data_IF_774017076922
#
_entry.id   IF_774017076922
#
_cell.length_a   1.000
_cell.length_b   1.000
_cell.length_c   1.000
_cell.angle_alpha   90.00
_cell.angle_beta   90.00
_cell.angle_gamma   90.00
#
_symmetry.space_group_name_H-M   'P 1'
#
loop_
_entity.id
_entity.type
_entity.pdbx_description
1 polymer ?
#
# COMPACT_ATOMS: atom_id res chain seq x y z
N UNK A 1 -1.05 -21.53 -5.13
CA UNK A 1 -0.20 -20.39 -4.93
C UNK A 1 0.15 -19.89 -3.87
N UNK A 2 1.46 -19.42 -3.61
CA UNK A 2 1.65 -18.81 -2.42
C UNK A 2 1.72 -17.59 -1.78
N UNK A 3 1.03 -17.67 -0.70
CA UNK A 3 0.85 -15.88 -0.34
C UNK A 3 1.67 -15.51 0.82
N UNK A 4 2.35 -14.39 0.68
CA UNK A 4 3.62 -14.05 1.88
C UNK A 4 3.34 -12.71 2.71
N UNK A 5 2.76 -12.80 3.73
CA UNK A 5 2.63 -11.24 4.46
C UNK A 5 1.70 -10.23 4.21
N UNK A 6 0.30 -10.93 3.10
CA UNK A 6 -0.54 -10.41 2.67
C UNK A 6 -1.81 -11.11 3.23
N UNK A 7 -3.00 -10.46 2.85
CA UNK A 7 -4.65 -10.86 2.64
C UNK A 7 -5.09 -10.61 1.82
N UNK A 8 -5.22 -11.28 0.69
CA UNK A 8 -5.89 -10.61 -0.60
C UNK A 8 -7.91 -11.20 -0.15
N UNK A 9 -7.80 -12.29 0.90
CA UNK A 9 -9.27 -12.27 0.98
C UNK A 9 -10.04 -10.96 1.86
N UNK A 10 -9.35 -10.34 2.21
CA UNK A 10 -9.96 -9.16 2.72
C UNK A 10 -9.99 -7.81 2.35
N UNK A 11 -8.45 -7.74 1.98
CA UNK A 11 -7.86 -6.76 1.28
C UNK A 11 -8.25 -6.01 -0.34
N UNK A 12 -8.64 -6.89 -1.34
CA UNK A 12 -9.10 -7.07 -2.64
C UNK A 12 -10.18 -6.78 -2.65
N UNK A 13 -10.61 -5.48 -3.94
CA UNK A 13 -11.63 -5.49 -4.45
C UNK A 13 -12.66 -6.80 -4.43
N UNK A 14 -14.10 -6.26 -4.20
CA UNK A 14 -14.71 -7.84 -4.74
C UNK A 14 -14.16 -8.51 -3.87
N UNK A 15 -13.74 -9.15 -2.35
CA UNK A 15 -13.37 -9.68 -1.74
C UNK A 15 -13.81 -11.57 -1.73
N UNK A 16 -15.10 -11.60 -2.40
CA UNK A 16 -15.91 -12.46 -2.39
C UNK A 16 -15.90 -13.59 -3.53
N UNK A 17 -15.30 -12.73 -4.31
CA UNK A 17 -14.53 -13.41 -5.70
C UNK A 17 -13.35 -13.92 -5.82
N UNK A 18 -12.41 -13.02 -4.83
CA UNK A 18 -11.35 -13.54 -4.20
C UNK A 18 -11.65 -14.88 -3.45
N UNK A 19 -11.89 -15.00 -2.36
CA UNK A 19 -12.32 -15.73 -1.80
C UNK A 19 -12.43 -17.22 -2.36
N UNK A 20 -13.69 -16.93 -3.12
CA UNK A 20 -13.89 -18.10 -4.21
C UNK A 20 -12.93 -18.30 -4.94
N UNK A 21 -11.89 -17.42 -5.34
CA UNK A 21 -10.54 -18.08 -6.24
C UNK A 21 -10.00 -18.93 -5.13
N UNK A 22 -9.49 -18.69 -4.25
CA UNK A 22 -8.66 -19.13 -3.38
C UNK A 22 -8.81 -20.52 -3.01
N UNK A 23 -10.31 -20.39 -2.72
CA UNK A 23 -10.93 -22.09 -2.10
C UNK A 23 -10.99 -23.08 -3.29
N UNK A 24 -10.38 -22.41 -4.63
CA UNK A 24 -10.60 -23.14 -5.97
C UNK A 24 -9.11 -23.52 -6.46
N UNK A 25 -8.38 -23.07 -5.89
CA UNK A 25 -6.71 -23.47 -5.71
C UNK A 25 -6.47 -25.13 -5.53
N UNK A 26 -5.64 -25.65 -6.32
CA UNK A 26 -5.48 -26.95 -6.12
C UNK A 26 -4.46 -26.94 -4.57
N UNK A 27 -3.89 -25.84 -4.37
CA UNK A 27 -3.40 -25.63 -3.28
C UNK A 27 -2.69 -24.62 -2.85
N UNK A 28 -2.59 -24.18 -1.79
CA UNK A 28 -2.67 -22.80 -1.13
C UNK A 28 -2.09 -22.73 0.11
N UNK A 29 -0.81 -22.27 0.07
CA UNK A 29 0.67 -22.06 1.06
C UNK A 29 0.18 -20.50 1.60
N UNK A 30 0.08 -20.45 2.79
CA UNK A 30 0.53 -18.76 3.63
C UNK A 30 1.35 -18.97 4.60
N UNK A 31 2.31 -17.81 4.28
CA UNK A 31 2.95 -17.07 5.96
C UNK A 31 2.50 -16.11 5.99
N UNK A 32 2.48 -16.19 7.10
CA UNK A 32 1.34 -15.08 7.62
C UNK A 32 1.92 -14.99 9.79
N UNK A 33 2.11 -13.86 10.65
CA UNK A 33 2.33 -13.91 11.88
C UNK A 33 0.86 -14.14 12.84
N UNK A 34 -0.25 -14.50 11.72
CA UNK A 34 -1.69 -14.84 12.39
C UNK A 34 -2.80 -15.71 11.46
N UNK A 35 -3.38 -16.24 12.27
CA UNK A 35 -4.38 -16.67 11.03
C UNK A 35 -5.29 -15.79 10.58
N UNK A 36 -5.00 -15.20 9.70
CA UNK A 36 -5.98 -13.96 8.72
C UNK A 36 -6.79 -14.81 7.75
N UNK A 37 -7.96 -13.94 7.04
CA UNK A 37 -8.91 -14.38 6.77
C UNK A 37 -8.35 -15.27 5.50
N UNK A 38 -7.40 -14.80 4.83
CA UNK A 38 -6.92 -15.62 3.74
C UNK A 38 -5.93 -16.58 4.20
N UNK A 39 -5.09 -16.69 5.51
CA UNK A 39 -4.43 -18.16 5.84
C UNK A 39 -5.57 -19.17 6.22
N UNK A 40 -6.88 -19.03 6.88
CA UNK A 40 -7.68 -19.56 7.05
C UNK A 40 -8.26 -20.28 5.85
N UNK A 41 -7.94 -20.24 4.71
CA UNK A 41 -8.21 -20.89 3.72
C UNK A 41 -7.42 -22.03 3.07
N UNK A 42 -5.75 -21.46 3.75
CA UNK A 42 -4.91 -22.48 2.86
C UNK A 42 -5.39 -23.85 3.74
N UNK A 43 -4.12 -24.68 2.72
CA UNK A 43 -3.81 -26.02 3.09
C UNK A 43 -2.47 -26.00 3.79
N UNK A 44 -1.47 -24.94 3.98
CA UNK A 44 -0.59 -25.28 4.80
C UNK A 44 -0.36 -23.61 5.12
N UNK A 45 -0.80 -23.56 6.30
CA UNK A 45 0.17 -22.18 7.06
C UNK A 45 1.65 -22.34 7.82
N UNK A 46 2.43 -21.11 6.98
CA UNK A 46 4.00 -21.37 7.78
C UNK A 46 3.71 -20.22 8.48
N UNK A 47 4.10 -20.36 9.70
CA UNK A 47 4.15 -19.48 10.99
C UNK A 47 5.57 -18.49 10.34
N UNK A 48 4.98 -17.20 10.68
CA UNK A 48 5.93 -16.18 10.73
C UNK A 48 6.33 -15.34 11.96
N UNK A 49 7.55 -15.17 11.71
CA UNK A 49 8.09 -14.50 13.06
C UNK A 49 7.63 -12.45 13.14
N UNK A 50 7.45 -12.05 13.98
CA UNK A 50 7.46 -10.38 13.93
C UNK A 50 8.79 -9.87 13.47
N UNK A 51 8.78 -8.73 13.26
CA UNK A 51 10.00 -8.10 12.94
C UNK A 51 11.21 -7.65 14.36
N UNK A 52 10.81 -7.84 15.50
CA UNK A 52 11.25 -7.91 17.10
C UNK A 52 12.01 -9.11 16.86
N UNK A 53 12.08 -10.03 16.24
CA UNK A 53 12.70 -11.79 16.05
C UNK A 53 12.94 -12.07 15.43
N UNK A 54 13.60 -10.67 14.26
CA UNK A 54 14.47 -11.39 13.00
C UNK A 54 15.22 -9.74 12.85
N UNK A 55 16.70 -10.00 12.75
CA UNK A 55 17.66 -8.94 12.29
C UNK A 55 16.99 -8.86 10.64
N UNK A 56 16.45 -7.30 10.54
CA UNK A 56 17.01 -6.47 9.43
C UNK A 56 17.70 -5.62 9.71
N UNK A 57 17.62 -5.13 7.93
CA UNK A 57 18.12 -3.07 8.13
C UNK A 57 16.64 -2.57 7.45
N UNK A 58 16.21 -1.08 8.06
CA UNK A 58 15.53 -0.25 7.51
C UNK A 58 15.97 0.96 7.27
N UNK A 59 15.05 1.20 6.11
CA UNK A 59 16.09 2.57 5.00
C UNK A 59 14.74 3.60 5.55
N UNK A 60 14.74 4.04 5.91
CA UNK A 60 14.17 4.61 6.08
C UNK A 60 13.95 6.10 5.20
N UNK A 61 13.74 6.34 4.25
CA UNK A 61 13.33 7.09 3.01
C UNK A 61 12.38 7.71 3.14
N UNK A 62 12.26 9.48 3.43
CA UNK A 62 11.33 10.24 3.55
C UNK A 62 10.42 10.07 2.26
N UNK A 63 10.22 9.67 1.19
CA UNK A 63 9.20 8.80 0.51
C UNK A 63 9.67 8.04 -0.46
N UNK A 64 9.35 7.00 0.18
CA UNK A 64 9.35 5.68 -0.52
C UNK A 64 9.10 5.37 -1.98
N UNK A 65 8.18 6.34 -2.25
CA UNK A 65 7.34 6.12 -3.63
C UNK A 65 8.05 6.67 -4.76
N UNK A 66 8.51 8.15 -4.77
CA UNK A 66 8.93 9.05 -5.85
C UNK A 66 10.88 9.28 -5.89
N UNK A 67 11.48 8.74 -4.75
CA UNK A 67 13.00 8.93 -4.46
C UNK A 67 13.13 9.94 -4.89
N UNK A 68 12.51 11.45 -4.82
CA UNK A 68 13.15 12.14 -4.04
C UNK A 68 14.72 12.61 -3.41
N UNK A 69 15.24 13.50 -3.42
CA UNK A 69 16.58 14.08 -3.11
C UNK A 69 16.85 14.00 -1.96
N UNK A 70 16.19 13.41 -1.13
CA UNK A 70 17.04 13.36 0.69
C UNK A 70 17.19 12.35 0.90
N UNK A 71 18.50 12.56 1.64
CA UNK A 71 19.55 11.28 2.36
C UNK A 71 18.84 10.06 3.11
N UNK A 72 18.62 9.24 2.68
CA UNK A 72 18.26 7.80 2.94
C UNK A 72 19.07 7.77 4.66
N UNK A 73 18.16 7.21 5.26
CA UNK A 73 19.03 6.78 6.59
C UNK A 73 18.87 5.29 6.87
N UNK A 74 19.74 4.10 6.91
CA UNK A 74 19.82 3.05 7.22
C UNK A 74 20.31 3.04 8.33
N UNK A 75 19.07 1.87 8.89
CA UNK A 75 18.91 1.43 10.39
C UNK A 75 19.44 0.12 10.47
N UNK A 76 20.01 -0.84 11.58
CA UNK A 76 20.01 -2.03 11.70
C UNK A 76 18.55 -2.15 12.92
N UNK A 77 17.90 -2.75 12.44
CA UNK A 77 16.63 -3.52 13.90
C UNK A 77 17.06 -4.54 14.14
N UNK A 78 18.02 -4.99 14.62
CA UNK A 78 18.15 -6.22 15.45
C UNK A 78 17.31 -7.06 15.89
N UNK A 79 17.64 -8.03 16.10
CA UNK A 79 16.63 -9.17 16.94
C UNK A 79 16.46 -8.93 18.21
N UNK A 80 15.65 -8.71 18.72
CA UNK A 80 15.17 -8.24 20.67
C UNK A 80 15.05 -9.32 21.27
N UNK A 81 14.25 -10.25 20.25
CA UNK A 81 13.48 -11.62 20.93
C UNK A 81 14.39 -12.89 20.00
N UNK A 82 14.38 -13.87 20.70
CA UNK A 82 13.88 -15.42 19.82
C UNK A 82 12.60 -15.31 18.80
N UNK A 83 12.78 -16.01 18.40
CA UNK A 83 11.42 -16.14 17.33
C UNK A 83 10.88 -17.09 18.28
N UNK A 84 9.37 -16.29 18.27
CA UNK A 84 8.41 -17.60 19.50
C UNK A 84 7.86 -18.68 18.96
N UNK A 85 7.87 -20.13 19.61
CA UNK A 85 7.55 -21.38 19.23
C UNK A 85 8.09 -21.74 17.81
N UNK A 86 7.74 -22.17 16.81
CA UNK A 86 8.32 -22.43 15.64
C UNK A 86 8.24 -21.68 14.77
N UNK A 87 8.12 -20.49 15.05
CA UNK A 87 7.73 -19.66 14.02
C UNK A 87 9.51 -19.26 13.55
N UNK A 88 9.07 -19.09 11.92
CA UNK A 88 10.60 -18.60 11.30
C UNK A 88 10.36 -17.31 10.40
N UNK A 89 11.77 -16.38 10.16
CA UNK A 89 11.61 -14.93 9.50
C UNK A 89 11.22 -15.63 8.15
N UNK A 90 10.96 -14.99 7.58
CA UNK A 90 10.30 -15.08 5.90
C UNK A 90 11.29 -15.41 5.06
N UNK A 91 12.24 -14.93 4.99
CA UNK A 91 13.92 -14.94 4.44
C UNK A 91 14.34 -16.55 5.23
N UNK A 92 14.07 -16.44 6.40
CA UNK A 92 14.84 -18.58 6.84
C UNK A 92 13.81 -19.72 5.48
N UNK A 93 12.26 -19.01 5.59
CA UNK A 93 11.27 -20.05 4.87
C UNK A 93 11.61 -20.09 3.60
N UNK A 94 11.47 -18.78 2.78
CA UNK A 94 12.46 -19.11 1.50
C UNK A 94 13.51 -19.64 1.11
N UNK A 95 14.54 -19.32 2.17
CA UNK A 95 15.72 -20.02 1.86
C UNK A 95 15.52 -21.17 1.98
N UNK A 96 14.71 -22.27 2.88
CA UNK A 96 14.92 -23.29 3.38
C UNK A 96 14.27 -24.17 2.22
N UNK A 97 13.22 -23.51 1.63
CA UNK A 97 12.07 -23.80 0.45
C UNK A 97 12.87 -24.22 -0.33
N UNK A 98 13.30 -22.78 -1.00
CA UNK A 98 14.56 -23.31 -2.06
C UNK A 98 15.66 -23.88 -2.23
N UNK A 99 16.36 -24.61 -0.57
CA UNK A 99 16.83 -25.54 -0.82
C UNK A 99 16.57 -26.70 -1.31
N UNK A 100 15.38 -26.85 -0.46
CA UNK A 100 14.39 -28.52 -0.66
C UNK A 100 14.19 -28.76 -2.27
N UNK A 101 13.86 -27.38 -2.39
CA UNK A 101 13.53 -27.50 -3.82
C UNK A 101 14.62 -27.47 -5.14
N UNK A 102 16.15 -28.02 -4.88
CA UNK A 102 17.02 -27.61 -5.45
C UNK A 102 17.62 -26.81 -5.61
N UNK A 103 17.18 -25.22 -5.20
CA UNK A 103 18.07 -24.18 -5.36
C UNK A 103 19.14 -23.69 -4.52
N UNK A 104 19.75 -24.20 -3.94
CA UNK A 104 20.53 -24.26 -2.92
C UNK A 104 21.26 -23.20 -2.96
N UNK A 105 22.04 -23.66 -4.26
CA UNK A 105 23.11 -22.68 -4.77
C UNK A 105 22.75 -20.71 -4.91
N UNK A 106 21.45 -20.47 -4.92
CA UNK A 106 20.98 -19.24 -5.23
C UNK A 106 20.69 -18.43 -3.82
N UNK A 107 20.93 -19.12 -2.58
CA UNK A 107 20.82 -19.04 -1.32
C UNK A 107 22.04 -18.96 -0.11
N UNK A 108 23.15 -19.04 -0.97
CA UNK A 108 24.59 -19.07 0.13
C UNK A 108 24.83 -18.50 1.28
N UNK A 109 24.26 -18.12 1.68
CA UNK A 109 24.43 -17.00 3.15
C UNK A 109 24.02 -18.01 4.35
N UNK A 110 24.79 -18.21 5.10
CA UNK A 110 24.61 -19.07 6.23
C UNK A 110 23.69 -18.34 7.35
N UNK A 111 23.81 -16.68 7.41
CA UNK A 111 22.22 -15.93 8.06
C UNK A 111 21.69 -14.99 7.38
N UNK A 112 20.85 -14.49 8.10
CA UNK A 112 20.44 -13.02 7.86
C UNK A 112 21.55 -12.60 7.65
N UNK A 113 22.27 -12.02 8.76
CA UNK A 113 23.41 -10.97 8.47
C UNK A 113 23.83 -10.76 7.37
N UNK A 114 24.52 -11.89 7.05
CA UNK A 114 25.59 -12.11 5.77
C UNK A 114 24.99 -11.44 4.24
N UNK A 115 23.55 -12.16 4.41
CA UNK A 115 22.51 -11.92 3.02
C UNK A 115 22.49 -10.23 3.48
N UNK A 116 22.41 -9.57 4.36
CA UNK A 116 22.36 -8.12 4.39
C UNK A 116 23.49 -7.50 4.31
N UNK A 117 24.82 -7.76 4.81
CA UNK A 117 25.81 -7.42 4.50
C UNK A 117 26.60 -7.24 2.98
N UNK A 118 25.49 -8.75 2.43
CA UNK A 118 25.95 -8.66 0.81
C UNK A 118 25.20 -7.91 -0.03
N UNK A 119 24.07 -7.68 0.67
CA UNK A 119 22.69 -6.82 0.13
C UNK A 119 23.55 -5.26 0.30
N UNK A 120 24.04 -4.86 1.10
CA UNK A 120 24.69 -3.80 1.25
C UNK A 120 26.41 -3.35 1.10
N UNK A 121 26.55 -4.16 0.31
CA UNK A 121 28.04 -4.10 -0.12
C UNK A 121 28.46 -3.38 -0.99
N UNK A 122 27.53 -2.60 -2.30
CA UNK A 122 28.17 -1.94 -3.03
C UNK A 122 28.18 -0.36 -2.11
N UNK A 123 27.39 -0.16 -0.63
CA UNK A 123 27.68 0.97 0.05
C UNK A 123 29.07 0.45 1.02
N UNK A 124 29.51 -0.42 0.67
CA UNK A 124 30.67 -0.60 2.25
C UNK A 124 30.23 -1.03 3.05
N UNK A 125 28.92 -0.78 3.71
CA UNK A 125 28.27 -0.83 5.06
C UNK A 125 27.79 -2.54 5.13
N UNK A 126 27.75 -2.98 6.48
CA UNK A 126 27.89 -3.96 7.09
C UNK A 126 26.86 -3.62 8.25
N UNK A 127 26.22 -5.12 8.66
CA UNK A 127 25.43 -4.86 10.29
C UNK A 127 26.30 -4.76 11.33
N UNK A 128 27.41 -5.16 11.01
CA UNK A 128 28.16 -4.47 12.63
C UNK A 128 28.64 -3.26 12.84
N UNK A 129 28.94 -2.55 11.16
CA UNK A 129 28.82 -0.91 11.55
C UNK A 129 27.80 -0.39 11.95
N UNK A 130 26.06 -1.11 11.23
CA UNK A 130 25.11 -0.45 11.56
C UNK A 130 24.53 -0.56 12.90
N UNK A 131 25.50 -1.63 14.09
CA UNK A 131 25.22 -2.45 15.01
C UNK A 131 25.80 -0.89 16.21
N UNK A 132 27.29 -0.47 15.43
CA UNK A 132 27.89 0.56 16.24
C UNK A 132 27.30 1.87 15.91
N UNK A 133 26.19 2.16 14.89
CA UNK A 133 25.85 3.28 15.08
C UNK A 133 23.97 3.29 14.77
N UNK A 134 23.60 2.83 16.02
CA UNK A 134 22.45 2.49 16.35
C UNK A 134 21.32 3.66 16.13
N UNK A 135 21.82 5.20 15.70
CA UNK A 135 20.89 6.02 14.98
C UNK A 135 20.55 5.90 13.45
N UNK A 136 21.46 5.24 13.07
CA UNK A 136 21.51 4.57 11.69
C UNK A 136 22.67 5.42 10.39
N UNK A 137 22.88 5.18 9.79
CA UNK A 137 23.94 5.60 8.81
C UNK A 137 23.34 6.55 8.16
N UNK A 138 23.15 7.85 7.89
CA UNK A 138 22.73 8.80 6.87
C UNK A 138 23.36 8.61 5.37
N UNK A 139 22.88 7.67 4.82
CA UNK A 139 23.18 7.70 2.93
C UNK A 139 22.41 8.93 2.22
N UNK A 140 23.89 9.60 2.11
CA UNK A 140 23.84 11.00 1.13
C UNK A 140 23.45 10.80 -0.31
N UNK A 141 22.08 11.21 -0.51
CA UNK A 141 21.18 11.51 -1.80
C UNK A 141 22.15 12.55 -2.17
N UNK A 142 23.05 12.60 -3.43
CA UNK A 142 23.89 13.81 -4.28
C UNK A 142 22.89 14.82 -3.83
N UNK A 143 23.48 16.20 -3.89
CA UNK A 143 22.56 16.90 -3.42
C UNK A 143 22.11 17.75 -5.09
N UNK A 144 21.13 18.10 -5.29
CA UNK A 144 20.30 18.44 -6.45
C UNK A 144 21.40 19.26 -7.06
N UNK A 145 21.85 19.28 -7.98
CA UNK A 145 22.36 19.82 -9.18
C UNK A 145 22.56 21.12 -9.24
N UNK A 146 22.05 22.29 -8.56
CA UNK A 146 21.99 23.25 -8.86
C UNK A 146 21.69 24.14 -7.60
N UNK A 147 22.51 25.61 -7.25
CA UNK A 147 22.29 26.18 -6.79
C UNK A 147 21.68 27.90 -7.55
N UNK A 148 20.42 28.57 -7.10
CA UNK A 148 19.39 28.91 -7.60
C UNK A 148 20.41 30.33 -7.35
N UNK A 149 20.82 31.44 -8.42
CA UNK A 149 21.08 32.72 -8.22
C UNK A 149 20.14 33.96 -8.64
N UNK A 150 19.74 34.93 -8.36
CA UNK A 150 19.15 36.24 -8.69
C UNK A 150 20.20 36.54 -9.75
N UNK A 151 20.11 36.57 -11.17
CA UNK A 151 20.75 37.11 -12.26
C UNK A 151 20.69 39.00 -11.85
N UNK A 152 21.48 39.30 -12.72
CA UNK A 152 21.96 40.77 -12.96
C UNK A 152 20.48 41.46 -13.45
N UNK A 153 20.32 40.93 -14.04
CA UNK A 153 18.89 41.35 -15.08
C UNK A 153 17.59 40.79 -14.57
N UNK A 154 17.52 40.00 -13.47
CA UNK A 154 15.85 39.59 -12.97
C UNK A 154 16.01 37.88 -13.26
N UNK A 155 16.85 37.29 -14.10
CA UNK A 155 16.52 36.00 -14.58
C UNK A 155 17.11 34.98 -13.31
N UNK A 156 16.34 33.31 -13.35
CA UNK A 156 17.05 32.70 -12.55
C UNK A 156 18.53 31.73 -13.10
N UNK A 157 19.88 32.13 -12.74
CA UNK A 157 20.65 31.34 -13.29
C UNK A 157 21.46 30.39 -12.35
N UNK A 158 21.12 29.13 -13.32
CA UNK A 158 21.22 27.85 -12.40
C UNK A 158 22.73 27.39 -12.53
N UNK A 159 23.60 27.37 -11.49
CA UNK A 159 25.31 26.46 -11.87
C UNK A 159 25.55 25.80 -10.90
N UNK A 160 26.04 24.51 -11.87
CA UNK A 160 26.27 23.10 -11.39
C UNK A 160 27.65 23.38 -10.51
N UNK A 161 27.37 22.95 -8.64
CA UNK A 161 28.20 22.97 -7.74
C UNK A 161 29.35 22.25 -8.19
N UNK A 162 30.71 23.30 -8.22
CA UNK A 162 31.72 22.72 -8.91
C UNK A 162 32.60 22.20 -7.44
N UNK A 163 32.52 22.23 -6.16
CA UNK A 163 33.24 21.48 -5.29
C UNK A 163 32.38 20.10 -4.88
N UNK A 164 32.99 19.26 -5.03
CA UNK A 164 33.38 18.27 -3.84
C UNK A 164 33.87 17.27 -4.33
N UNK A 165 35.06 16.23 -3.19
CA UNK A 165 35.51 15.33 -4.42
C UNK A 165 34.93 14.34 -3.07
N UNK A 166 34.01 13.59 -3.69
CA UNK A 166 33.93 12.47 -3.00
C UNK A 166 33.98 11.65 -3.32
N UNK A 167 33.85 10.49 -2.33
CA UNK A 167 34.52 9.39 -2.73
C UNK A 167 34.77 8.11 -3.73
N UNK A 168 35.08 7.82 -4.53
CA UNK A 168 35.09 7.14 -5.42
C UNK A 168 33.87 5.87 -5.51
N UNK A 169 33.30 6.40 -6.12
CA UNK A 169 31.69 5.89 -6.39
C UNK A 169 31.26 6.36 -8.07
N UNK A 170 32.08 5.56 -9.36
CA UNK A 170 31.86 6.27 -10.15
C UNK A 170 30.51 5.67 -10.50
N UNK A 171 29.23 5.29 -10.32
CA UNK A 171 28.20 4.42 -11.03
C UNK A 171 26.55 5.19 -10.41
N UNK A 172 27.21 5.87 -9.15
CA UNK A 172 25.72 6.18 -8.70
C UNK A 172 25.24 7.26 -9.73
N UNK A 173 25.75 8.20 -10.24
CA UNK A 173 25.75 9.87 -10.78
C UNK A 173 25.25 9.49 -12.12
N UNK A 174 24.73 8.31 -12.24
CA UNK A 174 24.05 8.00 -14.21
C UNK A 174 22.81 8.48 -14.07
N UNK A 175 21.89 7.89 -13.32
CA UNK A 175 20.39 8.44 -12.92
C UNK A 175 20.28 9.78 -12.66
N UNK A 176 21.22 10.78 -12.56
CA UNK A 176 20.67 12.54 -12.23
C UNK A 176 21.50 12.84 -13.50
N UNK A 177 22.73 12.30 -14.40
CA UNK A 177 23.28 13.28 -15.76
C UNK A 177 21.66 13.65 -16.72
N UNK A 178 21.48 12.26 -16.81
CA UNK A 178 19.55 12.39 -16.89
C UNK A 178 18.50 13.95 -17.08
N UNK A 179 18.60 14.29 -15.75
CA UNK A 179 17.92 15.14 -15.66
C UNK A 179 18.64 16.85 -15.71
N UNK A 180 19.84 16.70 -16.11
CA UNK A 180 20.26 17.95 -16.75
C UNK A 180 20.19 18.05 -17.98
N UNK A 181 19.86 16.55 -18.44
CA UNK A 181 19.57 16.46 -20.17
C UNK A 181 17.65 16.45 -19.84
N UNK A 182 17.31 16.99 -19.24
CA UNK A 182 16.13 16.71 -18.90
C UNK A 182 14.88 15.94 -18.31
N UNK A 183 13.73 15.94 -18.30
CA UNK A 183 12.84 14.92 -17.39
C UNK A 183 13.54 13.06 -18.44
N UNK A 184 13.27 12.13 -17.61
CA UNK A 184 12.92 10.71 -18.66
C UNK A 184 11.52 10.19 -19.34
N UNK A 185 11.21 11.32 -19.93
CA UNK A 185 9.98 11.42 -21.31
C UNK A 185 10.89 11.42 -22.54
N UNK A 186 10.71 10.97 -23.60
CA UNK A 186 10.84 11.14 -24.98
C UNK A 186 11.27 12.83 -25.14
N UNK A 187 10.67 13.75 -24.91
CA UNK A 187 10.87 15.01 -25.36
C UNK A 187 11.75 15.67 -24.30
N UNK A 188 12.13 14.69 -23.36
CA UNK A 188 13.08 15.47 -22.34
C UNK A 188 12.67 16.58 -21.33
N UNK A 189 11.05 17.15 -21.66
CA UNK A 189 10.37 17.93 -20.93
C UNK A 189 9.22 17.04 -20.08
N UNK A 190 8.31 18.18 -19.10
CA UNK A 190 6.89 17.47 -18.73
C UNK A 190 5.64 17.46 -19.90
N UNK A 191 5.47 16.12 -19.93
CA UNK A 191 4.62 15.74 -21.12
C UNK A 191 3.19 16.17 -20.86
N UNK A 192 2.89 17.30 -21.12
CA UNK A 192 1.32 17.72 -20.99
C UNK A 192 0.60 16.67 -21.29
N UNK A 193 0.66 16.97 -23.13
CA UNK A 193 0.56 15.61 -23.97
C UNK A 193 1.21 14.42 -24.03
N UNK A 194 0.64 13.82 -23.57
CA UNK A 194 1.73 11.89 -23.90
C UNK A 194 1.16 12.00 -25.03
N UNK A 195 2.25 11.65 -26.10
CA UNK A 195 2.15 11.05 -27.29
C UNK A 195 2.34 9.53 -26.81
N UNK A 196 2.96 8.85 -25.68
CA UNK A 196 3.11 7.41 -24.96
C UNK A 196 1.49 6.89 -25.17
N UNK A 197 0.34 7.74 -24.56
CA UNK A 197 -0.87 7.60 -24.21
C UNK A 197 -1.68 7.84 -26.08
N UNK A 198 -1.62 8.71 -27.05
CA UNK A 198 -1.97 8.60 -28.18
C UNK A 198 -1.63 7.39 -29.02
N UNK A 199 -0.51 7.32 -28.79
CA UNK A 199 0.12 5.70 -29.47
C UNK A 199 -0.50 4.85 -29.56
N UNK A 200 -1.06 4.03 -27.52
CA UNK A 200 -1.92 3.37 -27.22
C UNK A 200 -3.38 3.81 -27.12
N UNK A 201 -3.56 4.56 -27.90
CA UNK A 201 -5.29 4.84 -28.05
C UNK A 201 -6.17 5.42 -26.95
N UNK A 202 -5.18 6.23 -26.13
CA UNK A 202 -5.39 6.81 -25.00
C UNK A 202 -6.11 8.25 -24.90
N UNK A 203 -6.37 8.86 -24.12
CA UNK A 203 -6.43 10.71 -24.44
C UNK A 203 -5.15 11.31 -24.03
N UNK A 204 -4.74 11.66 -25.01
CA UNK A 204 -2.87 12.16 -24.26
C UNK A 204 -2.91 13.50 -23.31
N UNK A 205 -4.21 14.06 -23.35
CA UNK A 205 -4.43 15.45 -22.14
C UNK A 205 -4.93 14.63 -21.36
N UNK A 206 -5.13 15.28 -20.02
CA UNK A 206 -6.17 15.00 -18.63
C UNK A 206 -7.61 15.72 -19.29
N UNK A 207 -8.60 14.88 -19.38
CA UNK A 207 -9.81 15.07 -19.17
C UNK A 207 -10.45 14.28 -18.03
N UNK A 208 -11.47 15.04 -17.98
CA UNK A 208 -12.87 14.59 -16.77
C UNK A 208 -13.25 13.45 -17.36
N UNK A 209 -13.48 12.08 -17.05
CA UNK A 209 -14.68 11.17 -17.04
C UNK A 209 -15.48 10.73 -16.50
N UNK A 210 -16.18 11.10 -16.22
CA UNK A 210 -17.72 10.48 -15.71
C UNK A 210 -17.12 9.18 -14.95
N UNK A 211 -17.14 9.19 -13.31
CA UNK A 211 -16.62 7.61 -12.97
C UNK A 211 -17.61 6.56 -13.78
N UNK A 212 -17.19 5.62 -13.79
CA UNK A 212 -18.17 4.50 -14.62
C UNK A 212 -19.52 3.87 -13.75
N UNK A 213 -19.09 4.52 -12.14
CA UNK A 213 -20.36 4.18 -11.44
C UNK A 213 -20.79 5.75 -10.59
N UNK A 214 -22.12 6.08 -11.20
CA UNK A 214 -21.98 7.15 -10.56
C UNK A 214 -23.85 7.11 -10.61
N UNK A 215 -24.42 8.02 -9.91
CA UNK A 215 -25.70 8.95 -10.42
C UNK A 215 -26.12 9.24 -12.10
N UNK A 216 -24.52 9.90 -12.48
CA UNK A 216 -25.01 10.24 -13.74
C UNK A 216 -24.64 9.56 -14.41
N UNK A 217 -23.48 8.47 -14.45
CA UNK A 217 -23.10 7.33 -15.25
C UNK A 217 -24.28 6.59 -15.60
N UNK A 218 -24.62 5.54 -14.15
CA UNK A 218 -25.86 4.87 -13.88
C UNK A 218 -27.00 5.38 -13.19
N UNK A 219 -27.72 5.80 -14.16
CA UNK A 219 -29.32 6.27 -13.52
C UNK A 219 -30.26 5.13 -13.09
N UNK A 220 -29.41 4.29 -13.64
CA UNK A 220 -30.57 2.78 -13.97
C UNK A 220 -30.59 2.28 -12.61
N UNK A 221 -29.11 1.96 -12.15
CA UNK A 221 -28.37 1.56 -10.94
C UNK A 221 -29.01 2.28 -9.48
N UNK A 222 -28.46 4.30 -9.99
CA UNK A 222 -29.08 4.90 -8.68
C UNK A 222 -30.78 4.83 -8.58
N UNK A 223 -31.19 4.31 -9.07
CA UNK A 223 -32.99 4.26 -8.57
C UNK A 223 -33.22 2.92 -7.67
N UNK A 224 -31.79 1.99 -7.51
CA UNK A 224 -31.80 1.21 -6.58
C UNK A 224 -30.79 1.30 -5.14
N UNK A 225 -29.43 1.90 -5.47
CA UNK A 225 -28.50 2.45 -5.17
C UNK A 225 -28.15 3.54 -4.77
N UNK A 226 -29.01 4.41 -4.61
CA UNK A 226 -29.10 6.43 -4.71
C UNK A 226 -27.89 6.60 -3.90
N UNK A 227 -27.06 6.09 -3.17
CA UNK A 227 -25.58 6.74 -2.16
C UNK A 227 -24.45 6.08 -2.69
N UNK A 228 -23.82 7.16 -2.92
CA UNK A 228 -22.20 7.22 -3.02
C UNK A 228 -21.89 6.30 -2.17
N UNK A 229 -20.81 5.52 -2.56
CA UNK A 229 -19.72 4.73 -1.31
C UNK A 229 -18.37 5.05 -1.14
N UNK A 230 -18.07 5.32 -0.49
CA UNK A 230 -16.63 5.84 -0.03
C UNK A 230 -15.93 4.36 0.39
N UNK A 231 -15.47 3.83 -0.10
CA UNK A 231 -15.04 2.70 0.57
C UNK A 231 -13.30 2.66 0.77
N UNK A 232 -12.84 2.76 2.25
CA UNK A 232 -11.28 2.36 2.43
C UNK A 232 -10.63 3.39 3.15
N UNK A 233 -11.47 3.99 4.12
CA UNK A 233 -9.72 5.19 4.54
C UNK A 233 -9.34 4.08 5.63
N UNK A 234 -8.03 4.71 6.23
CA UNK A 234 -7.25 4.41 7.11
C UNK A 234 -7.32 5.16 8.20
N UNK A 235 -7.24 4.41 9.26
CA UNK A 235 -7.43 4.60 10.79
C UNK A 235 -5.89 4.57 11.59
N UNK A 236 -5.80 5.57 12.17
CA UNK A 236 -4.72 5.96 13.00
C UNK A 236 -3.51 4.70 13.64
N UNK A 237 -4.99 4.20 14.58
CA UNK A 237 -4.49 2.72 15.13
C UNK A 237 -4.40 1.37 14.72
N UNK A 238 -4.62 1.26 13.15
CA UNK A 238 -4.61 0.14 12.28
C UNK A 238 -3.46 0.66 11.26
N UNK A 239 -3.05 -0.69 10.87
CA UNK A 239 -2.18 -0.18 9.15
C UNK A 239 -2.47 -1.65 8.66
N UNK A 240 -3.96 -0.77 7.89
CA UNK A 240 -4.51 -1.69 6.91
C UNK A 240 -5.40 -2.94 7.52
N UNK A 241 -5.17 -4.30 6.99
CA UNK A 241 -5.82 -5.76 8.05
C UNK A 241 -5.20 -5.85 9.58
N UNK A 242 -3.73 -5.23 9.42
CA UNK A 242 -3.07 -5.31 11.20
C UNK A 242 -3.27 -4.55 12.19
N UNK A 243 -2.52 -5.04 12.90
CA UNK A 243 -2.38 -4.43 14.48
C UNK A 243 -4.03 -4.61 15.63
N UNK A 244 -4.96 -5.15 15.01
CA UNK A 244 -6.39 -5.21 14.98
C UNK A 244 -6.37 -6.54 16.24
N UNK A 245 -5.62 -7.41 16.69
CA UNK A 245 -5.33 -8.04 17.73
C UNK A 245 -4.48 -7.45 19.16
N UNK A 246 -4.06 -6.74 19.37
CA UNK A 246 -3.60 -5.40 20.21
C UNK A 246 -4.74 -5.09 20.72
N UNK A 247 -5.05 -6.00 22.00
CA UNK A 247 -6.57 -5.27 22.41
C UNK A 247 -6.50 -3.77 22.64
N UNK A 248 -5.64 -2.73 23.43
CA UNK A 248 -5.41 -1.84 23.45
C UNK A 248 -5.64 -0.98 22.34
N UNK A 249 -5.35 -1.50 20.80
CA UNK A 249 -6.14 -0.58 19.53
C UNK A 249 -7.17 -0.61 19.45
N UNK A 250 -7.61 -2.32 19.79
CA UNK A 250 -9.25 -2.71 19.81
C UNK A 250 -10.20 -2.09 20.03
N UNK A 251 -9.87 -1.49 21.40
CA UNK A 251 -10.72 -0.72 22.44
C UNK A 251 -10.81 0.36 21.61
N UNK A 252 -9.88 0.90 21.04
CA UNK A 252 -9.71 2.52 20.23
C UNK A 252 -10.81 2.47 19.56
N UNK A 253 -11.29 1.74 18.43
CA UNK A 253 -12.19 1.06 17.45
C UNK A 253 -12.52 -0.16 16.94
N UNK A 254 -13.32 -0.75 17.75
CA UNK A 254 -13.71 -2.04 18.01
C UNK A 254 -14.70 -2.72 16.61
N UNK A 255 -15.21 -2.31 15.88
CA UNK A 255 -15.98 -2.50 14.89
C UNK A 255 -16.31 -1.57 13.64
N UNK A 256 -16.38 -1.97 12.37
CA UNK A 256 -16.46 -1.02 11.43
C UNK A 256 -17.75 -0.37 11.48
N UNK A 257 -17.42 0.80 11.52
CA UNK A 257 -19.06 2.31 11.29
C UNK A 257 -18.93 2.73 9.48
N UNK A 258 -20.21 2.68 9.44
CA UNK A 258 -20.76 3.91 8.33
C UNK A 258 -20.82 4.86 8.75
N UNK A 259 -20.14 5.79 8.28
CA UNK A 259 -20.20 7.26 8.52
C UNK A 259 -21.49 7.85 7.54
N UNK A 260 -22.69 8.38 8.17
CA UNK A 260 -23.57 8.67 7.29
C UNK A 260 -24.41 10.31 7.57
N UNK A 261 -24.46 11.47 6.70
CA UNK A 261 -24.85 12.82 7.15
C UNK A 261 -25.69 12.40 7.47
N UNK A 262 -26.42 13.69 8.68
CA UNK A 262 -27.97 13.46 9.46
C UNK A 262 -29.32 13.42 8.74
N UNK A 263 -28.99 14.53 7.49
CA UNK A 263 -29.75 14.90 6.75
C UNK A 263 -30.53 13.42 5.96
N UNK A 264 -29.61 12.37 5.71
CA UNK A 264 -30.01 11.42 4.86
C UNK A 264 -30.56 9.97 5.87
N UNK A 265 -29.29 10.09 7.29
CA UNK A 265 -30.07 9.25 8.38
C UNK A 265 -31.12 9.57 8.82
N UNK A 266 -32.24 10.74 8.92
CA UNK A 266 -33.28 10.93 8.97
C UNK A 266 -34.26 11.00 7.79
N UNK A 267 -33.82 10.84 6.88
CA UNK A 267 -34.75 10.46 5.70
C UNK A 267 -34.85 9.00 5.74
N UNK A 268 -34.09 8.18 6.20
CA UNK A 268 -33.77 6.41 6.33
C UNK A 268 -34.65 6.14 7.82
N UNK A 269 -34.32 6.68 8.65
CA UNK A 269 -34.90 6.70 9.94
C UNK A 269 -33.62 5.85 10.90
N UNK A 270 -32.52 6.42 10.20
CA UNK A 270 -31.26 5.73 11.24
C UNK A 270 -30.96 6.94 12.16
N UNK A 271 -30.67 6.16 13.46
CA UNK A 271 -30.33 7.11 14.62
C UNK A 271 -28.54 6.55 15.00
N UNK A 272 -27.76 7.25 15.44
CA UNK A 272 -26.53 6.86 15.90
C UNK A 272 -26.24 5.68 16.60
N UNK A 273 -25.52 5.26 16.03
CA UNK A 273 -25.40 3.48 16.73
C UNK A 273 -26.35 2.61 16.26
N UNK A 274 -27.10 2.74 15.60
CA UNK A 274 -28.26 1.68 15.24
C UNK A 274 -26.99 0.65 14.03
N UNK A 275 -27.73 -0.34 13.92
CA UNK A 275 -26.73 -1.53 13.09
C UNK A 275 -27.77 -1.17 11.54
N UNK A 276 -27.31 -1.23 11.24
CA UNK A 276 -27.51 -1.13 9.48
C UNK A 276 -26.69 -1.93 8.48
N UNK A 277 -27.59 -2.52 7.17
CA UNK A 277 -27.21 -3.09 6.21
C UNK A 277 -26.79 -1.71 5.36
N UNK A 278 -25.77 -2.48 4.63
CA UNK A 278 -25.29 -1.32 3.68
C UNK A 278 -24.92 -2.64 2.73
N UNK A 279 -25.77 -2.37 1.28
CA UNK A 279 -25.51 -3.07 0.04
C UNK A 279 -25.35 -2.41 -0.78
N UNK A 280 -24.50 -3.03 -1.70
CA UNK A 280 -24.31 -2.75 -3.45
C UNK A 280 -24.69 -4.05 -4.43
N UNK A 281 -25.06 -4.00 -5.52
CA UNK A 281 -24.82 -5.08 -6.74
C UNK A 281 -23.78 -6.19 -6.35
N UNK A 282 -22.95 -5.81 -5.45
CA UNK A 282 -22.20 -7.03 -5.25
C UNK A 282 -22.07 -7.86 -4.16
N UNK A 283 -23.02 -7.32 -3.20
CA UNK A 283 -23.42 -8.05 -1.66
C UNK A 283 -23.93 -6.96 -0.84
N UNK A 284 -23.77 -7.58 0.71
CA UNK A 284 -24.05 -6.99 1.67
C UNK A 284 -23.25 -7.65 2.76
N UNK A 285 -23.63 -6.25 3.53
CA UNK A 285 -22.23 -6.10 5.30
C UNK A 285 -23.35 -5.35 6.29
N UNK A 286 -23.03 -5.96 6.94
CA UNK A 286 -23.72 -5.18 8.24
C UNK A 286 -23.06 -4.32 9.17
N UNK A 287 -23.23 -3.57 10.10
CA UNK A 287 -22.24 -2.21 10.71
C UNK A 287 -23.05 -1.21 11.79
N UNK A 288 -22.38 -0.61 12.34
CA UNK A 288 -23.15 0.86 13.11
C UNK A 288 -23.08 1.44 12.19
N UNK A 289 -24.13 2.35 12.54
CA UNK A 289 -23.82 3.81 11.62
C UNK A 289 -23.72 4.74 12.42
N UNK A 290 -22.88 5.66 12.26
CA UNK A 290 -22.09 6.69 12.78
C UNK A 290 -22.30 8.14 12.30
N UNK A 291 -23.97 8.35 12.97
CA UNK A 291 -24.36 10.02 12.51
C UNK A 291 -23.53 11.43 12.40
N UNK A 292 -22.69 12.04 11.39
CA UNK A 292 -21.89 12.96 11.23
C UNK A 292 -22.53 13.50 10.25
N UNK A 293 -21.59 14.82 10.20
CA UNK A 293 -22.07 16.07 9.58
C UNK A 293 -21.10 16.43 8.46
N UNK A 294 -19.78 15.50 8.82
CA UNK A 294 -18.37 15.71 8.41
C UNK A 294 -18.43 15.47 6.42
N UNK A 295 -19.81 14.67 6.46
CA UNK A 295 -19.74 13.58 5.13
C UNK A 295 -20.65 14.53 4.28
N UNK A 296 -20.87 14.64 2.91
CA UNK A 296 -22.12 15.27 2.42
C UNK A 296 -23.28 14.43 1.99
N UNK A 297 -24.78 14.47 2.09
CA UNK A 297 -25.83 14.06 2.38
C UNK A 297 -25.94 12.77 1.14
N UNK A 298 -25.03 12.95 0.11
CA UNK A 298 -25.34 12.24 -0.86
C UNK A 298 -24.47 10.99 -0.75
N UNK A 299 -23.65 10.90 -0.06
CA UNK A 299 -21.96 10.08 0.44
C UNK A 299 -22.46 9.27 1.79
N UNK A 300 -22.06 8.39 1.96
CA UNK A 300 -21.72 7.15 3.23
C UNK A 300 -20.25 6.66 2.53
N UNK A 301 -19.52 6.70 4.13
CA UNK A 301 -17.98 5.77 4.30
C UNK A 301 -17.82 4.78 5.18
N UNK A 302 -17.08 3.93 4.62
CA UNK A 302 -16.74 2.94 5.36
C UNK A 302 -15.17 2.50 5.42
N UNK A 303 -14.22 1.89 6.38
CA UNK A 303 -13.32 1.74 6.94
C UNK A 303 -12.56 0.32 6.39
N UNK A 304 -11.60 0.59 6.05
CA UNK A 304 -10.86 -0.60 5.73
C UNK A 304 -10.17 -1.68 6.56
N UNK A 305 -10.31 -2.60 6.12
CA UNK A 305 -9.48 -4.08 6.59
C UNK A 305 -10.51 -4.23 7.92
N UNK A 306 -11.69 -4.46 8.29
CA UNK A 306 -12.33 -4.93 9.25
C UNK A 306 -12.60 -6.39 8.27
N UNK A 307 -12.29 -7.08 9.09
CA UNK A 307 -13.47 -8.72 8.55
C UNK A 307 -14.92 -9.27 8.99
N UNK A 308 -15.04 -8.83 9.65
CA UNK A 308 -16.50 -9.14 10.40
C UNK A 308 -17.55 -7.96 9.55
N UNK A 309 -16.97 -7.06 8.57
CA UNK A 309 -17.79 -6.09 8.24
C UNK A 309 -16.76 -5.62 7.09
N UNK A 310 -16.38 -6.05 6.39
CA UNK A 310 -15.54 -5.81 5.25
C UNK A 310 -16.45 -5.44 4.16
N UNK A 311 -15.56 -3.83 3.60
CA UNK A 311 -16.36 -2.96 2.80
C UNK A 311 -15.88 -3.37 1.29
N UNK A 312 -14.78 -4.48 1.42
CA UNK A 312 -14.63 -4.89 0.15
C UNK A 312 -15.18 -5.52 -0.63
N UNK A 313 -15.96 -5.91 -0.01
CA UNK A 313 -17.68 -6.96 -0.56
C UNK A 313 -18.77 -6.65 -1.04
N UNK A 314 -18.52 -4.82 -0.91
CA UNK A 314 -19.38 -4.26 -1.89
C UNK A 314 -18.85 -3.14 -3.27
N UNK A 315 -17.57 -3.76 -3.30
CA UNK A 315 -16.51 -3.19 -4.03
C UNK A 315 -16.29 -4.10 -5.26
N UNK A 316 -16.16 -3.16 -6.62
CA UNK A 316 -16.30 -3.71 -7.58
C UNK A 316 -14.55 -4.07 -7.93
N UNK A 317 -14.71 -4.91 -9.11
CA UNK A 317 -13.36 -5.49 -9.72
C UNK A 317 -13.21 -5.85 -11.28
N UNK A 318 -14.08 -5.50 -11.79
CA UNK A 318 -14.30 -5.53 -13.04
C UNK A 318 -14.55 -4.21 -13.99
N UNK A 319 -14.71 -2.58 -13.53
CA UNK A 319 -14.52 -1.49 -13.87
C UNK A 319 -13.68 -1.01 -13.15
N UNK A 320 -12.01 -0.68 -14.11
CA UNK A 320 -10.95 -0.55 -13.87
C UNK A 320 -10.68 0.74 -14.33
N UNK A 321 -10.10 1.40 -13.94
CA UNK A 321 -8.95 2.71 -14.82
C UNK A 321 -8.40 2.03 -16.44
N UNK A 322 -8.52 2.55 -17.20
CA UNK A 322 -8.15 1.53 -18.65
C UNK A 322 -6.79 1.62 -18.53
N UNK A 323 -6.43 2.88 -18.21
CA UNK A 323 -4.82 3.14 -18.32
C UNK A 323 -3.95 1.97 -17.17
N UNK A 324 -4.25 2.53 -16.29
CA UNK A 324 -3.39 1.63 -14.63
C UNK A 324 -3.92 0.27 -14.37
N UNK A 325 -5.17 0.41 -14.85
CA UNK A 325 -6.01 -0.98 -14.23
C UNK A 325 -6.40 -0.86 -12.51
N UNK A 326 -6.38 -0.09 -12.32
CA UNK A 326 -6.97 -0.07 -10.89
C UNK A 326 -8.40 0.22 -10.55
N UNK A 327 -8.57 -0.43 -9.55
CA UNK A 327 -10.21 -0.05 -8.87
C UNK A 327 -10.86 0.85 -8.67
N UNK A 328 -11.70 1.30 -8.46
CA UNK A 328 -12.68 2.07 -8.24
C UNK A 328 -13.47 2.18 -7.11
N UNK A 329 -12.40 2.53 -5.85
CA UNK A 329 -13.23 2.40 -4.63
C UNK A 329 -14.04 3.49 -4.00
N UNK A 330 -13.86 4.87 -4.69
CA UNK A 330 -14.68 5.95 -4.41
C UNK A 330 -15.73 6.54 -4.98
N UNK A 331 -16.33 5.74 -5.50
CA UNK A 331 -17.26 6.18 -6.59
C UNK A 331 -18.18 4.53 -6.82
N UNK A 332 -18.72 4.29 -5.63
CA UNK A 332 -19.80 3.23 -5.91
C UNK A 332 -21.06 3.42 -5.67
N UNK A 333 -21.93 2.53 -6.20
CA UNK A 333 -23.39 3.10 -5.58
C UNK A 333 -23.78 1.87 -4.72
N UNK A 334 -24.57 2.22 -3.85
CA UNK A 334 -25.24 1.50 -2.46
C UNK A 334 -26.58 1.95 -1.94
N UNK A 335 -27.17 0.96 -1.02
CA UNK A 335 -28.12 1.62 -0.41
C UNK A 335 -27.86 1.46 0.98
N UNK A 336 -28.83 1.96 2.03
CA UNK A 336 -28.49 1.73 3.35
C UNK A 336 -29.80 1.23 4.09
N UNK A 337 -30.09 0.36 4.91
CA UNK A 337 -31.38 0.16 5.75
C UNK A 337 -30.93 0.02 7.32
N UNK A 338 -31.71 0.28 7.96
CA UNK A 338 -32.17 0.01 9.35
C UNK A 338 -32.10 -1.61 9.20
N UNK A 339 -31.61 -2.60 10.61
CA UNK A 339 -32.11 -3.68 10.88
C UNK A 339 -33.21 -3.77 12.07
#
# INVERSE_FOLDING_TARGET
>A
MFVMAANPALICANSKVVEEALRKLEFLVVTDIFMTPTAELADIVLPACTFLEKTRFVAYDPHVDHGWNVPSRIVLSPKVVEPLEESWSDWKIICELGKKMGYGEYFPWRSEEEAIDYQLSPLGITCEELRAHPEGLIIPVPPTLYKKFSGFWGGIIRETLKITVFRNYPEMYRKYEGFLKGFLTPSKKVEIYSERLEKQGYDPLPVYKEPAESPVSRPDLAKEYPLILIAGSKLEMYTHSMMRNIPKLRELFPENLLEINPETAAKLNIEDGNVVRVESPRGRIECSAYVTDRIDPRVVHLYHGFAESNCNVLTDNKVCDPITGSTGLKSLLCKVEKI
#
